data_IF_289296514407
#
_entry.id   IF_289296514407
#
_cell.length_a   1.000
_cell.length_b   1.000
_cell.length_c   1.000
_cell.angle_alpha   90.00
_cell.angle_beta   90.00
_cell.angle_gamma   90.00
#
_symmetry.space_group_name_H-M   'P 1'
#
loop_
_entity.id
_entity.type
_entity.pdbx_description
1 polymer ?
#
# COMPACT_ATOMS: atom_id res chain seq x y z
N UNK A 1 7.00 5.43 -8.51
CA UNK A 1 6.40 4.88 -7.33
C UNK A 1 5.17 3.72 -7.88
N UNK A 2 5.18 2.71 -8.61
CA UNK A 2 4.21 1.46 -8.40
C UNK A 2 3.56 1.24 -7.29
N UNK A 3 2.18 0.48 -7.38
CA UNK A 3 1.61 0.23 -6.57
C UNK A 3 2.51 -0.17 -5.16
N UNK A 4 2.22 -0.26 -4.04
CA UNK A 4 3.18 -0.29 -3.13
C UNK A 4 3.65 -1.79 -3.16
N UNK A 5 2.83 -2.72 -3.46
CA UNK A 5 3.12 -4.81 -4.23
C UNK A 5 3.67 -4.77 -5.12
N UNK A 6 3.48 -4.32 -6.23
CA UNK A 6 3.78 -4.19 -7.70
C UNK A 6 5.26 -4.63 -7.88
N UNK A 7 5.73 -4.77 -7.11
CA UNK A 7 7.34 -4.58 -7.19
C UNK A 7 7.80 -6.01 -6.66
N UNK A 8 6.79 -6.73 -5.71
CA UNK A 8 6.59 -7.94 -4.85
C UNK A 8 5.93 -8.66 -6.00
N UNK A 9 4.47 -8.31 -6.78
CA UNK A 9 4.40 -9.12 -7.58
C UNK A 9 5.23 -9.45 -8.84
N UNK A 10 5.85 -8.56 -9.45
CA UNK A 10 7.03 -8.85 -10.34
C UNK A 10 7.67 -9.84 -10.21
N UNK A 11 8.69 -9.68 -9.10
CA UNK A 11 9.68 -10.62 -8.30
C UNK A 11 8.81 -12.10 -8.23
N UNK A 12 7.68 -12.72 -8.04
CA UNK A 12 7.04 -13.32 -7.56
C UNK A 12 6.39 -13.64 -9.27
N UNK A 13 6.01 -12.95 -10.42
CA UNK A 13 6.04 -13.59 -11.73
C UNK A 13 7.01 -13.95 -12.45
N UNK A 14 8.14 -13.35 -11.87
CA UNK A 14 9.48 -13.46 -13.08
C UNK A 14 9.92 -14.69 -12.66
N UNK A 15 9.90 -15.05 -10.87
CA UNK A 15 10.17 -16.24 -10.37
C UNK A 15 10.04 -17.37 -11.20
N UNK A 16 8.66 -17.38 -11.21
CA UNK A 16 7.32 -18.25 -11.28
C UNK A 16 7.64 -18.46 -13.10
N UNK A 17 8.51 -17.66 -13.76
CA UNK A 17 7.81 -17.72 -15.53
C UNK A 17 9.62 -18.75 -15.47
N UNK A 18 10.57 -18.53 -14.72
CA UNK A 18 11.92 -18.97 -15.12
C UNK A 18 11.80 -20.43 -14.63
N UNK A 19 11.16 -21.01 -13.82
CA UNK A 19 10.72 -22.34 -12.92
C UNK A 19 9.78 -23.28 -14.25
N UNK A 20 8.99 -22.43 -14.77
CA UNK A 20 8.11 -23.26 -16.01
C UNK A 20 8.50 -22.98 -17.39
N UNK A 21 9.87 -22.42 -17.69
CA UNK A 21 10.76 -22.10 -18.49
C UNK A 21 10.29 -23.52 -19.75
N UNK A 22 10.95 -24.57 -19.06
CA UNK A 22 11.60 -25.92 -19.76
C UNK A 22 10.13 -27.00 -19.66
N UNK A 23 9.25 -27.29 -18.86
CA UNK A 23 8.19 -28.01 -18.51
C UNK A 23 7.05 -27.17 -19.36
N UNK A 24 6.73 -26.38 -18.83
CA UNK A 24 5.42 -25.00 -19.18
C UNK A 24 6.04 -24.44 -20.16
N UNK A 25 6.47 -24.15 -21.61
CA UNK A 25 6.51 -22.67 -22.30
C UNK A 25 5.92 -21.80 -22.47
N UNK A 26 4.48 -21.88 -23.01
CA UNK A 26 3.26 -21.05 -22.96
C UNK A 26 2.86 -21.00 -21.93
N UNK A 27 3.28 -21.38 -20.36
CA UNK A 27 2.75 -20.40 -19.48
C UNK A 27 4.13 -19.50 -18.81
N UNK A 28 5.08 -20.02 -19.40
CA UNK A 28 6.54 -18.95 -18.65
C UNK A 28 6.31 -17.71 -19.98
N UNK A 29 5.81 -17.97 -21.11
CA UNK A 29 5.70 -16.57 -22.15
C UNK A 29 4.47 -15.99 -21.84
N UNK A 30 3.36 -16.56 -20.92
CA UNK A 30 2.24 -15.56 -20.80
C UNK A 30 2.44 -15.04 -19.27
N UNK A 31 3.42 -15.56 -18.21
CA UNK A 31 4.05 -14.69 -17.37
C UNK A 31 4.69 -14.06 -17.76
N UNK A 32 5.95 -13.73 -18.82
CA UNK A 32 6.61 -13.03 -18.73
C UNK A 32 5.91 -11.71 -19.77
N UNK A 33 4.63 -11.97 -20.70
CA UNK A 33 3.83 -10.90 -21.14
C UNK A 33 3.32 -10.06 -20.02
N UNK A 34 2.69 -10.83 -18.90
CA UNK A 34 2.24 -10.11 -17.97
C UNK A 34 3.07 -9.48 -17.29
N UNK A 35 4.65 -9.42 -17.14
CA UNK A 35 5.14 -8.73 -16.56
C UNK A 35 5.67 -7.36 -17.38
N UNK A 36 5.56 -7.78 -18.88
CA UNK A 36 5.39 -6.41 -19.81
C UNK A 36 4.12 -5.94 -19.63
N UNK A 37 3.41 -6.12 -19.44
CA UNK A 37 1.69 -4.88 -19.09
C UNK A 37 2.31 -4.53 -17.93
N UNK A 38 2.62 -4.87 -17.08
CA UNK A 38 2.81 -4.50 -15.26
C UNK A 38 3.61 -3.36 -16.06
N UNK A 39 4.51 -3.28 -16.45
CA UNK A 39 5.72 -2.17 -16.90
C UNK A 39 5.07 -1.36 -17.32
N UNK A 40 3.67 -1.29 -18.11
CA UNK A 40 3.42 -0.26 -19.04
C UNK A 40 2.62 0.17 -18.23
N UNK A 41 2.02 -0.14 -16.79
CA UNK A 41 0.95 0.22 -16.42
C UNK A 41 1.64 1.93 -15.31
N UNK A 42 0.35 2.69 -15.44
CA UNK A 42 0.71 4.19 -14.84
C UNK A 42 1.46 3.78 -13.34
N UNK A 43 2.73 4.54 -13.33
CA UNK A 43 2.68 4.85 -11.75
C UNK A 43 2.18 5.86 -11.41
N UNK A 44 1.79 4.99 -10.11
CA UNK A 44 1.09 5.96 -9.29
C UNK A 44 1.65 6.53 -7.43
N UNK A 45 1.48 7.47 -7.63
CA UNK A 45 1.83 7.91 -5.91
C UNK A 45 0.63 7.39 -4.86
N UNK A 46 1.58 6.28 -4.70
CA UNK A 46 0.63 5.32 -3.69
C UNK A 46 1.44 5.33 -2.16
N UNK A 47 0.96 6.35 -1.17
CA UNK A 47 0.87 5.92 0.17
C UNK A 47 0.12 5.38 0.99
N UNK A 48 1.08 4.51 1.94
CA UNK A 48 -0.14 3.92 2.89
C UNK A 48 -0.93 4.49 3.21
N UNK A 49 -2.60 4.10 3.61
CA UNK A 49 -3.71 4.92 4.29
C UNK A 49 -3.27 4.33 5.62
N UNK A 50 -3.16 5.05 6.72
CA UNK A 50 -3.51 4.89 8.50
C UNK A 50 -4.77 5.50 8.68
N UNK A 51 -5.47 4.74 9.69
CA UNK A 51 -6.64 4.67 10.15
C UNK A 51 -5.91 5.86 11.42
N UNK A 52 -6.93 7.21 11.71
CA UNK A 52 -6.65 7.65 12.74
C UNK A 52 -6.28 7.16 14.21
N UNK A 53 -7.01 5.86 14.84
CA UNK A 53 -6.73 5.12 15.89
C UNK A 53 -5.29 5.22 15.91
N UNK A 54 -4.44 4.39 14.59
CA UNK A 54 -3.19 4.00 14.50
C UNK A 54 -1.86 4.80 14.32
N UNK A 55 -2.33 6.56 14.28
CA UNK A 55 -1.71 7.45 13.68
C UNK A 55 -1.22 7.80 15.09
N UNK A 56 0.50 8.43 15.06
CA UNK A 56 1.43 8.28 16.40
C UNK A 56 0.69 9.91 16.78
N UNK A 57 0.10 10.53 16.29
CA UNK A 57 -0.50 11.82 16.34
C UNK A 57 -1.93 11.45 17.01
N UNK A 58 -2.66 10.37 16.89
CA UNK A 58 -3.88 10.06 17.83
C UNK A 58 -3.94 10.32 18.98
N UNK A 59 -5.05 11.00 19.30
CA UNK A 59 -5.30 10.98 21.05
C UNK A 59 -6.87 11.33 20.97
N UNK A 60 -7.35 9.96 21.77
CA UNK A 60 -8.94 10.12 22.50
C UNK A 60 -8.53 9.90 24.07
N UNK A 61 -9.89 10.90 24.78
CA UNK A 61 -9.89 11.00 25.96
C UNK A 61 -10.65 9.66 26.52
N UNK A 62 -11.25 8.97 25.93
CA UNK A 62 -12.19 7.74 25.87
C UNK A 62 -13.55 8.36 26.86
N UNK A 63 -13.93 9.44 26.16
CA UNK A 63 -14.93 10.15 27.13
C UNK A 63 -15.76 10.78 25.28
N UNK A 64 -15.12 11.06 24.54
CA UNK A 64 -15.88 11.03 23.29
C UNK A 64 -16.21 10.29 22.42
N UNK A 65 -16.91 10.15 21.48
CA UNK A 65 -16.50 9.15 20.29
C UNK A 65 -15.79 9.54 18.92
N UNK A 66 -14.90 11.07 19.31
CA UNK A 66 -14.16 11.56 18.18
C UNK A 66 -12.88 11.94 19.00
N UNK A 67 -12.11 11.17 18.54
CA UNK A 67 -10.61 11.89 18.92
C UNK A 67 -10.09 13.62 18.53
N UNK A 68 -8.79 13.70 18.63
CA UNK A 68 -8.17 14.80 18.27
C UNK A 68 -6.70 14.27 17.46
N UNK A 69 -6.28 14.86 16.04
CA UNK A 69 -5.08 14.65 15.68
C UNK A 69 -4.34 16.04 16.41
N UNK A 70 -3.24 15.47 16.80
CA UNK A 70 -2.15 16.30 17.46
C UNK A 70 -1.10 17.25 16.41
N UNK A 71 -0.91 16.58 15.28
CA UNK A 71 -0.22 16.35 14.51
C UNK A 71 -0.42 18.25 13.94
N UNK A 72 0.79 19.24 14.47
CA UNK A 72 0.34 20.44 14.18
C UNK A 72 -0.08 21.07 12.68
N UNK A 73 -0.24 20.43 11.61
CA UNK A 73 -0.74 21.19 10.54
C UNK A 73 -1.89 20.48 10.21
N UNK A 74 -3.01 19.59 11.15
CA UNK A 74 -4.07 19.39 10.80
C UNK A 74 -4.68 19.57 12.12
N UNK A 75 -4.81 19.89 13.35
CA UNK A 75 -5.43 20.37 14.59
C UNK A 75 -6.91 19.93 14.48
N UNK A 76 -6.95 18.64 13.98
CA UNK A 76 -8.82 18.54 14.29
C UNK A 76 -9.11 17.59 14.78
N UNK A 77 -10.68 17.86 14.58
CA UNK A 77 -10.94 16.60 15.49
C UNK A 77 -11.37 15.39 14.61
N UNK A 78 -11.03 13.97 14.64
CA UNK A 78 -11.48 13.14 13.40
C UNK A 78 -12.02 12.07 14.17
N UNK A 79 -12.58 11.48 13.70
CA UNK A 79 -13.45 9.83 13.65
C UNK A 79 -11.68 8.93 13.60
N UNK A 80 -11.59 7.81 14.72
CA UNK A 80 -11.15 6.77 15.19
C UNK A 80 -10.84 6.00 13.60
N UNK A 81 -11.61 5.84 12.75
CA UNK A 81 -12.44 5.66 11.55
C UNK A 81 -11.45 6.38 10.54
N UNK A 82 -11.28 7.73 10.55
CA UNK A 82 -10.99 8.31 9.89
C UNK A 82 -9.66 7.88 9.07
N UNK A 83 -9.43 8.26 7.93
CA UNK A 83 -7.95 8.21 6.75
C UNK A 83 -7.27 9.22 7.43
N UNK A 84 -6.29 9.05 7.69
CA UNK A 84 -5.06 10.43 8.64
C UNK A 84 -4.20 10.46 7.40
N UNK A 85 -4.29 11.49 6.92
CA UNK A 85 -3.24 12.25 5.75
C UNK A 85 -1.90 12.56 5.45
N UNK A 86 -1.65 12.16 7.07
CA UNK A 86 -0.28 11.91 7.28
C UNK A 86 0.14 10.58 7.46
N UNK A 87 -0.38 10.00 7.63
CA UNK A 87 -0.11 7.86 7.49
C UNK A 87 0.99 7.72 8.45
N UNK A 88 0.95 8.57 9.43
CA UNK A 88 2.17 7.94 10.41
C UNK A 88 2.26 6.94 11.67
N UNK A 89 2.44 5.89 11.20
CA UNK A 89 2.17 4.55 11.99
C UNK A 89 2.51 5.05 13.22
N UNK A 90 1.50 4.21 14.10
CA UNK A 90 2.51 4.57 15.98
C UNK A 90 3.67 3.11 15.85
N UNK A 91 5.18 3.59 16.20
CA UNK A 91 5.71 2.51 16.21
C UNK A 91 5.43 1.77 17.72
#
# INVERSE_FOLDING_TARGET
>A
MRLIDANTAENIIWKRSEETCDNYPKLSGALAAAIGLLDKCPTIDAVPVVRCEKCKYWKNDSIHIYGMCQNPNIGSVKMDTDFCSYGEKLN
#
